data_IF_033329989007
#
_entry.id   IF_033329989007
#
_cell.length_a   1.000
_cell.length_b   1.000
_cell.length_c   1.000
_cell.angle_alpha   90.00
_cell.angle_beta   90.00
_cell.angle_gamma   90.00
#
_symmetry.space_group_name_H-M   'P 1'
#
loop_
_entity.id
_entity.type
_entity.pdbx_description
1 polymer ?
#
# COMPACT_ATOMS: atom_id res chain seq x y z
N UNK A 1 11.51 12.09 -15.21
CA UNK A 1 9.71 11.73 -15.49
C UNK A 1 9.86 10.07 -14.70
N UNK A 2 9.31 10.55 -13.43
CA UNK A 2 8.91 9.12 -12.73
C UNK A 2 7.60 9.06 -13.18
N UNK A 3 7.99 7.31 -13.36
CA UNK A 3 6.50 6.37 -13.83
C UNK A 3 6.01 5.70 -12.41
N UNK A 4 5.16 5.75 -12.14
CA UNK A 4 4.64 5.69 -11.34
C UNK A 4 4.26 4.02 -11.24
N UNK A 5 4.58 2.80 -10.83
CA UNK A 5 4.39 1.84 -10.93
C UNK A 5 2.77 1.32 -9.54
N UNK A 6 2.20 0.91 -10.46
CA UNK A 6 0.92 0.55 -9.93
C UNK A 6 0.43 -0.92 -10.51
N UNK A 7 1.18 -1.48 -9.23
CA UNK A 7 0.87 -3.50 -9.86
C UNK A 7 -0.21 -3.81 -9.38
N UNK A 8 -1.08 -4.04 -10.41
CA UNK A 8 -2.43 -4.83 -9.91
C UNK A 8 -2.00 -5.94 -9.23
N UNK A 9 -2.67 -5.79 -8.38
CA UNK A 9 -2.26 -7.30 -7.20
C UNK A 9 -3.73 -8.12 -7.76
N UNK A 10 -3.73 -8.04 -8.57
CA UNK A 10 -5.78 -8.34 -9.29
C UNK A 10 -5.52 -9.44 -9.07
N UNK A 11 -7.11 -9.74 -9.30
CA UNK A 11 -7.85 -11.05 -8.83
C UNK A 11 -9.22 -11.00 -10.39
N UNK A 12 -8.64 -11.44 -11.03
CA UNK A 12 -9.19 -12.23 -12.44
C UNK A 12 -8.90 -11.18 -13.60
N UNK A 13 -8.15 -11.28 -14.43
CA UNK A 13 -8.05 -10.75 -16.09
C UNK A 13 -9.50 -11.09 -16.17
N UNK A 14 -11.01 -10.75 -16.51
CA UNK A 14 -11.82 -10.51 -17.02
C UNK A 14 -11.25 -9.81 -18.67
N UNK A 15 -11.29 -10.42 -19.39
CA UNK A 15 -11.60 -10.29 -20.84
C UNK A 15 -12.35 -8.54 -21.24
N UNK A 16 -11.62 -7.90 -21.56
CA UNK A 16 -12.07 -6.11 -21.62
C UNK A 16 -12.42 -6.37 -23.42
N UNK A 17 -13.41 -7.04 -23.44
CA UNK A 17 -14.40 -6.39 -25.09
C UNK A 17 -14.06 -4.76 -24.94
N UNK A 18 -13.10 -4.62 -25.57
CA UNK A 18 -13.06 -3.26 -26.34
C UNK A 18 -15.01 -2.61 -27.16
N UNK A 19 -15.72 -2.48 -25.64
CA UNK A 19 -16.93 -1.63 -26.00
C UNK A 19 -16.61 -0.61 -25.94
N UNK A 20 -16.56 0.94 -26.52
CA UNK A 20 -16.58 2.24 -26.52
C UNK A 20 -17.88 2.19 -25.60
N UNK A 21 -18.01 2.17 -24.81
CA UNK A 21 -18.86 2.91 -23.00
C UNK A 21 -18.60 3.53 -22.91
N UNK A 22 -19.06 4.60 -22.47
CA UNK A 22 -18.33 5.91 -21.92
C UNK A 22 -18.19 5.40 -20.50
N UNK A 23 -17.10 5.74 -20.42
CA UNK A 23 -16.23 5.18 -18.84
C UNK A 23 -16.88 5.44 -18.05
N UNK A 24 -17.14 4.61 -16.78
CA UNK A 24 -18.39 5.28 -15.96
C UNK A 24 -17.36 5.88 -14.76
N UNK A 25 -17.58 6.94 -13.98
CA UNK A 25 -17.05 7.48 -12.87
C UNK A 25 -16.82 6.15 -11.74
N UNK A 26 -15.49 6.43 -11.43
CA UNK A 26 -14.92 5.01 -10.31
C UNK A 26 -14.30 6.09 -9.11
N UNK A 27 -14.48 5.53 -7.84
CA UNK A 27 -13.88 5.94 -6.91
C UNK A 27 -12.41 4.85 -6.52
N UNK A 28 -11.41 5.67 -5.92
CA UNK A 28 -10.56 4.83 -5.43
C UNK A 28 -9.83 4.69 -3.45
N UNK A 29 -9.83 4.03 -2.87
CA UNK A 29 -9.79 4.43 -1.93
C UNK A 29 -8.25 4.08 -1.36
N UNK A 30 -7.93 5.09 -0.86
CA UNK A 30 -6.14 5.19 -0.39
C UNK A 30 -6.20 4.88 0.78
N UNK A 31 -5.08 4.27 0.78
CA UNK A 31 -4.96 3.81 2.73
C UNK A 31 -2.99 3.78 2.85
N UNK A 32 -2.68 4.95 3.31
CA UNK A 32 -1.24 5.41 3.09
C UNK A 32 -0.90 4.81 4.59
N UNK A 33 0.23 4.66 4.87
CA UNK A 33 1.13 4.66 5.77
C UNK A 33 1.12 5.98 6.96
N UNK A 34 0.98 5.76 8.01
CA UNK A 34 0.65 6.70 8.82
C UNK A 34 1.90 7.57 9.52
N UNK A 35 2.93 8.31 8.05
CA UNK A 35 3.95 8.62 8.58
C UNK A 35 3.66 10.26 7.60
N UNK A 36 4.53 10.65 7.35
CA UNK A 36 3.88 12.43 6.86
C UNK A 36 4.15 12.06 5.70
N UNK A 37 5.90 11.72 5.38
CA UNK A 37 5.99 11.27 3.76
C UNK A 37 4.91 10.38 2.90
N UNK A 38 4.71 9.22 3.74
CA UNK A 38 3.75 8.51 3.30
C UNK A 38 2.21 9.27 2.22
N UNK A 39 1.76 9.70 3.90
CA UNK A 39 0.37 9.93 3.69
C UNK A 39 0.81 11.64 2.31
N UNK A 40 1.51 12.70 2.56
CA UNK A 40 1.79 13.38 1.49
C UNK A 40 1.90 12.94 0.07
N UNK A 41 3.01 12.34 -0.14
CA UNK A 41 3.15 11.27 -1.63
C UNK A 41 2.01 10.78 -1.65
N UNK A 42 0.58 9.71 -1.06
CA UNK A 42 -0.40 9.33 -1.32
C UNK A 42 -1.09 10.34 -1.79
N UNK A 43 -1.69 11.42 -1.25
CA UNK A 43 -2.44 12.82 -1.62
C UNK A 43 -1.90 13.48 -2.99
N UNK A 44 -0.78 13.91 -3.02
CA UNK A 44 -0.15 14.32 -4.34
C UNK A 44 0.06 13.45 -5.25
N UNK A 45 -0.28 12.03 -5.48
CA UNK A 45 -0.68 11.21 -6.29
C UNK A 45 -2.19 11.21 -6.41
N UNK A 46 -2.80 11.05 -5.65
CA UNK A 46 -4.46 11.33 -5.75
C UNK A 46 -4.75 12.68 -6.61
N UNK A 47 -4.25 13.74 -6.27
CA UNK A 47 -4.27 14.57 -6.76
C UNK A 47 -4.09 14.79 -7.94
N UNK A 48 -2.59 13.96 -8.74
CA UNK A 48 -2.62 13.91 -10.02
C UNK A 48 -3.19 13.05 -10.73
N UNK A 49 -4.29 11.66 -9.92
CA UNK A 49 -4.69 11.07 -10.93
C UNK A 49 -6.24 11.32 -10.79
N UNK A 50 -7.12 12.66 -10.06
CA UNK A 50 -7.78 13.38 -10.61
C UNK A 50 -7.94 14.56 -11.33
N UNK A 51 -6.65 15.27 -11.53
CA UNK A 51 -6.37 16.36 -12.59
C UNK A 51 -6.16 15.90 -14.00
N UNK A 52 -5.68 14.57 -13.87
CA UNK A 52 -5.38 13.78 -15.05
C UNK A 52 -6.85 13.23 -15.99
N UNK A 53 -7.99 12.18 -14.91
CA UNK A 53 -8.63 12.06 -15.47
C UNK A 53 -10.08 12.09 -14.53
N UNK A 54 -10.97 12.89 -14.82
CA UNK A 54 -12.29 13.76 -14.52
C UNK A 54 -13.30 12.32 -13.83
N UNK A 55 -13.14 10.97 -14.99
CA UNK A 55 -14.05 9.94 -14.06
C UNK A 55 -13.52 9.62 -12.51
N UNK A 56 -12.20 9.92 -12.33
CA UNK A 56 -11.65 9.39 -10.72
C UNK A 56 -12.10 10.60 -9.52
N UNK A 57 -12.88 9.99 -8.53
CA UNK A 57 -12.72 10.47 -7.59
C UNK A 57 -11.92 9.60 -6.26
N UNK A 58 -11.34 10.08 -5.27
CA UNK A 58 -10.34 9.16 -4.23
C UNK A 58 -10.82 9.70 -3.09
N UNK A 59 -11.09 8.81 -1.83
CA UNK A 59 -10.98 8.79 -0.19
C UNK A 59 -9.97 8.02 -0.05
N UNK A 60 -9.59 8.58 0.68
CA UNK A 60 -8.03 8.72 1.40
C UNK A 60 -9.12 8.15 3.19
N UNK A 61 -8.46 7.28 3.07
CA UNK A 61 -8.34 6.44 5.00
C UNK A 61 -7.18 6.63 5.86
N UNK A 62 -7.79 7.92 6.61
CA UNK A 62 -6.34 8.46 7.48
C UNK A 62 -5.94 7.71 9.02
N UNK A 63 -5.42 7.02 8.87
CA UNK A 63 -4.80 6.44 10.20
C UNK A 63 -4.28 7.47 10.87
N UNK A 64 -4.51 7.55 12.25
CA UNK A 64 -3.52 8.53 13.28
C UNK A 64 -2.14 8.54 13.04
N UNK A 65 -1.43 9.77 12.81
CA UNK A 65 -0.03 10.20 12.74
C UNK A 65 0.66 9.33 14.12
N UNK A 66 1.68 8.38 14.42
CA UNK A 66 2.33 7.93 14.87
C UNK A 66 3.16 8.37 15.93
N UNK A 67 3.64 9.64 14.59
CA UNK A 67 5.02 10.66 15.83
C UNK A 67 5.01 11.75 15.69
N UNK A 68 3.48 12.70 15.21
CA UNK A 68 3.40 13.72 14.66
C UNK A 68 2.02 14.30 14.23
N UNK A 69 1.26 14.30 15.25
CA UNK A 69 -0.23 15.01 15.76
C UNK A 69 -0.36 15.81 14.71
N UNK A 70 0.50 16.85 14.53
CA UNK A 70 -0.15 18.08 13.70
C UNK A 70 -0.14 17.67 11.82
N UNK A 71 0.69 16.68 12.12
CA UNK A 71 0.59 15.79 10.27
C UNK A 71 -0.84 15.73 9.75
N UNK A 72 -1.92 15.68 10.72
CA UNK A 72 -2.97 14.84 10.47
C UNK A 72 -3.77 16.48 9.84
N UNK A 73 -3.74 17.68 10.57
CA UNK A 73 -4.10 18.92 10.26
C UNK A 73 -3.32 19.27 8.79
N UNK A 74 -1.97 18.92 8.65
CA UNK A 74 -1.70 19.71 7.40
C UNK A 74 -2.00 19.08 6.46
N UNK A 75 -2.32 17.52 6.25
CA UNK A 75 -3.01 16.70 5.21
C UNK A 75 -4.44 17.18 4.70
N UNK A 76 -5.51 17.69 6.02
CA UNK A 76 -6.25 17.87 5.83
C UNK A 76 -6.21 19.37 5.02
N UNK A 77 -5.15 20.39 5.02
CA UNK A 77 -5.38 21.49 4.15
C UNK A 77 -5.35 21.50 3.05
N UNK A 78 -4.01 20.22 3.01
CA UNK A 78 -3.93 20.23 1.48
C UNK A 78 -4.81 19.88 0.47
N UNK A 79 -5.93 18.90 1.07
CA UNK A 79 -7.42 18.48 0.36
C UNK A 79 -8.33 19.72 0.17
N UNK A 80 -8.24 20.68 1.19
CA UNK A 80 -9.76 22.09 1.16
C UNK A 80 -9.56 22.40 -0.22
N UNK A 81 -9.01 22.30 -1.07
CA UNK A 81 -9.34 22.80 -2.33
C UNK A 81 -10.28 21.83 -3.54
N UNK A 82 -9.96 20.70 -3.33
CA UNK A 82 -10.05 18.99 -4.02
C UNK A 82 -11.79 19.06 -3.55
N UNK A 83 -12.62 18.68 -4.73
CA UNK A 83 -13.91 18.48 -4.53
C UNK A 83 -14.23 17.09 -4.90
N UNK A 84 -12.79 16.54 -5.65
CA UNK A 84 -13.30 14.42 -5.78
C UNK A 84 -11.96 14.09 -5.12
N UNK A 85 -11.38 14.78 -3.62
CA UNK A 85 -10.41 14.21 -2.85
C UNK A 85 -11.06 14.35 -1.52
N UNK A 86 -11.67 13.17 -0.63
CA UNK A 86 -12.28 13.11 0.28
C UNK A 86 -11.01 12.38 1.37
N UNK A 87 -11.08 12.94 2.59
CA UNK A 87 -10.36 12.18 3.62
C UNK A 87 -11.32 11.65 4.63
N UNK A 88 -11.26 10.63 5.18
CA UNK A 88 -11.73 10.05 6.31
C UNK A 88 -11.17 9.80 7.39
N UNK A 89 -10.80 10.67 8.71
CA UNK A 89 -9.91 9.61 9.51
C UNK A 89 -10.84 9.00 10.54
N UNK A 90 -9.82 8.02 10.43
CA UNK A 90 -10.05 6.30 11.26
C UNK A 90 -10.40 6.68 12.99
N UNK A 91 -11.36 5.86 13.55
CA UNK A 91 -11.34 6.22 15.19
C UNK A 91 -9.53 5.40 15.84
N UNK A 92 -9.60 6.29 16.48
CA UNK A 92 -8.37 5.76 17.46
C UNK A 92 -8.43 4.21 17.56
N UNK A 93 -7.18 3.70 17.23
CA UNK A 93 -6.81 2.12 18.42
C UNK A 93 -6.79 2.01 19.84
N UNK A 94 -7.31 1.25 20.62
CA UNK A 94 -7.68 1.32 21.91
C UNK A 94 -6.04 0.82 22.56
N UNK A 95 -5.68 -0.14 21.98
CA UNK A 95 -4.58 -0.78 22.69
C UNK A 95 -3.71 -1.02 21.62
N UNK A 96 -2.95 0.26 21.37
CA UNK A 96 -1.56 0.34 20.65
C UNK A 96 -0.61 -0.43 20.83
N UNK A 97 0.34 -0.71 19.75
CA UNK A 97 1.31 -1.63 20.34
C UNK A 97 2.41 -0.47 21.73
N UNK A 98 3.18 -1.29 22.46
CA UNK A 98 3.54 -0.71 23.43
C UNK A 98 4.70 0.17 23.19
N UNK A 99 5.21 1.32 23.00
CA UNK A 99 5.92 2.43 22.53
C UNK A 99 7.87 2.12 22.75
N UNK A 100 7.82 0.97 24.04
CA UNK A 100 9.01 0.31 23.82
C UNK A 100 9.49 -0.46 23.12
N UNK A 101 8.51 -1.15 21.87
CA UNK A 101 8.64 -1.70 20.73
C UNK A 101 9.36 -0.76 19.63
N UNK A 102 8.78 0.54 19.72
CA UNK A 102 9.54 1.48 18.39
C UNK A 102 10.83 1.20 19.14
N UNK A 103 11.13 1.17 19.93
CA UNK A 103 12.82 1.68 20.40
C UNK A 103 13.65 0.43 19.98
N UNK A 104 13.04 -0.56 19.97
CA UNK A 104 13.53 -2.10 19.65
C UNK A 104 13.35 -2.21 18.08
N UNK A 105 12.34 -1.59 17.55
CA UNK A 105 11.97 -2.06 16.14
C UNK A 105 11.25 -1.65 15.68
N UNK A 106 11.06 -0.63 15.11
CA UNK A 106 10.43 0.46 14.37
C UNK A 106 9.62 -0.06 13.20
N UNK A 107 10.15 -1.04 12.56
CA UNK A 107 9.08 -1.49 11.40
C UNK A 107 8.20 -2.57 12.07
N UNK A 108 8.68 -3.17 13.34
CA UNK A 108 8.03 -4.03 13.48
C UNK A 108 6.93 -3.21 14.12
N UNK A 109 7.28 -2.42 15.12
CA UNK A 109 6.40 -1.62 15.58
C UNK A 109 4.61 -0.69 14.79
N UNK A 110 5.75 -0.51 13.49
CA UNK A 110 4.92 0.00 12.16
C UNK A 110 3.52 -0.75 12.03
N UNK A 111 4.54 -2.06 11.89
CA UNK A 111 3.31 -3.31 11.29
C UNK A 111 2.34 -3.86 12.28
N UNK A 112 2.38 -4.11 13.65
CA UNK A 112 1.37 -4.18 14.71
C UNK A 112 0.13 -2.88 14.06
N UNK A 113 1.09 -1.69 14.55
CA UNK A 113 0.32 -0.59 14.30
C UNK A 113 -0.66 -0.64 13.34
N UNK A 114 -0.17 -0.83 11.83
CA UNK A 114 -1.23 -1.11 10.82
C UNK A 114 -2.30 -2.05 10.53
N UNK A 115 -1.91 -3.08 11.55
CA UNK A 115 -2.83 -4.55 11.80
C UNK A 115 -3.87 -4.77 12.60
N UNK A 116 -3.24 -3.30 13.39
CA UNK A 116 -4.54 -2.85 14.55
C UNK A 116 -5.28 -2.10 13.94
N UNK A 117 -5.60 -1.50 12.75
CA UNK A 117 -6.05 -0.71 11.99
C UNK A 117 -6.93 -1.52 10.96
N UNK A 118 -6.27 -2.72 11.03
CA UNK A 118 -7.18 -3.35 9.99
C UNK A 118 -9.23 -3.61 10.20
N UNK A 119 -9.75 -3.27 11.29
CA UNK A 119 -11.02 -3.72 11.16
C UNK A 119 -11.50 -2.17 11.07
N UNK A 120 -10.92 -1.20 11.41
CA UNK A 120 -11.48 -0.39 11.19
C UNK A 120 -11.29 0.53 9.60
N UNK A 121 -10.15 -0.14 8.79
CA UNK A 121 -10.52 0.11 7.26
C UNK A 121 -11.70 -0.85 7.05
N UNK A 122 -11.72 -2.14 7.20
CA UNK A 122 -12.83 -3.02 7.04
C UNK A 122 -14.14 -2.29 6.74
N UNK A 123 -14.35 -1.67 7.94
CA UNK A 123 -15.81 -1.02 8.84
C UNK A 123 -15.98 0.12 7.82
N UNK A 124 -15.06 1.25 7.38
CA UNK A 124 -14.99 2.22 6.94
C UNK A 124 -15.29 1.53 5.25
N UNK A 125 -14.62 1.19 5.01
CA UNK A 125 -14.72 0.15 3.75
C UNK A 125 -16.37 -0.47 3.17
N UNK A 126 -16.98 -0.89 4.24
CA UNK A 126 -17.81 -1.29 4.06
C UNK A 126 -18.83 -0.77 4.42
N UNK A 127 -19.01 0.27 4.89
CA UNK A 127 -19.59 1.71 5.25
C UNK A 127 -19.96 2.44 3.45
N UNK A 128 -18.67 3.06 3.09
CA UNK A 128 -18.52 3.45 1.66
C UNK A 128 -19.34 2.37 1.08
N UNK A 129 -19.10 1.18 0.59
CA UNK A 129 -19.74 0.44 -0.30
C UNK A 129 -21.55 0.86 0.40
N UNK A 130 -21.86 0.84 0.98
CA UNK A 130 -22.94 0.51 1.78
C UNK A 130 -23.60 1.83 0.71
N UNK A 131 -23.08 3.23 1.57
CA UNK A 131 -23.96 4.28 1.00
C UNK A 131 -23.80 4.87 -0.25
N UNK A 132 -23.27 4.07 -1.00
CA UNK A 132 -23.30 3.59 -2.67
C UNK A 132 -23.99 2.51 -3.29
N UNK A 133 -25.03 2.27 -2.34
CA UNK A 133 -25.59 1.19 -3.25
C UNK A 133 -27.01 1.75 -4.15
N UNK A 134 -26.84 3.08 -4.39
CA UNK A 134 -27.70 3.89 -5.44
C UNK A 134 -27.34 3.39 -6.96
N UNK A 135 -28.27 3.00 -7.45
CA UNK A 135 -27.92 3.32 -9.33
C UNK A 135 -27.05 4.07 -9.82
N UNK A 136 -27.13 5.51 -9.36
CA UNK A 136 -26.02 6.87 -9.60
C UNK A 136 -25.30 6.45 -8.78
N UNK A 137 -25.19 5.87 -7.53
CA UNK A 137 -23.68 6.21 -6.63
C UNK A 137 -22.71 5.97 -7.90
N UNK A 138 -21.32 6.44 -7.39
CA UNK A 138 -19.89 6.32 -7.87
C UNK A 138 -19.79 4.88 -7.42
N UNK A 139 -19.33 3.79 -8.11
CA UNK A 139 -18.61 2.93 -7.67
C UNK A 139 -17.63 2.73 -6.89
N UNK A 140 -17.25 1.99 -6.03
CA UNK A 140 -15.68 1.61 -5.56
C UNK A 140 -15.21 0.98 -6.40
N UNK A 141 -13.75 1.15 -7.21
CA UNK A 141 -13.37 0.89 -8.08
C UNK A 141 -12.47 -0.13 -7.30
N UNK A 142 -11.47 -0.30 -6.48
CA UNK A 142 -10.53 -0.59 -5.26
C UNK A 142 -10.14 -0.20 -4.69
N UNK A 143 -8.58 -0.50 -4.02
CA UNK A 143 -8.56 -0.21 -2.79
C UNK A 143 -6.51 0.12 -3.99
N UNK A 144 -6.10 1.27 -3.17
CA UNK A 144 -4.48 2.00 -3.19
C UNK A 144 -3.56 1.78 -1.82
N UNK A 145 -3.14 0.80 -1.84
CA UNK A 145 -2.41 0.38 -0.34
C UNK A 145 -1.05 0.89 -0.56
N UNK A 146 -0.43 1.46 0.58
CA UNK A 146 0.87 1.61 0.76
C UNK A 146 1.58 0.62 0.72
N UNK A 147 3.18 0.48 0.83
CA UNK A 147 3.66 -0.52 0.73
C UNK A 147 3.53 -1.27 2.28
N UNK A 148 3.34 -0.45 3.47
CA UNK A 148 3.59 -1.05 5.00
C UNK A 148 2.10 -1.90 5.36
N UNK A 149 1.11 -0.87 4.02
CA UNK A 149 -0.73 -1.23 4.25
C UNK A 149 -1.09 -2.83 3.82
N UNK A 150 0.24 -3.37 3.10
CA UNK A 150 -0.20 -4.78 2.73
C UNK A 150 -0.80 -6.15 3.24
N UNK A 151 -0.74 -6.14 4.60
CA UNK A 151 -1.77 -6.67 5.05
C UNK A 151 -3.14 -6.80 5.13
N UNK A 152 -4.01 -5.47 4.16
CA UNK A 152 -4.83 -5.01 4.27
C UNK A 152 -5.45 -5.49 2.94
N UNK A 153 -4.60 -6.01 2.50
CA UNK A 153 -5.09 -6.96 0.65
C UNK A 153 -6.36 -8.14 1.19
N UNK A 154 -6.40 -8.28 2.46
CA UNK A 154 -7.20 -9.61 2.64
C UNK A 154 -8.67 -8.67 2.80
N UNK A 155 -8.78 -7.78 3.64
CA UNK A 155 -9.88 -7.08 3.57
C UNK A 155 -10.22 -6.62 1.87
N UNK A 156 -9.06 -6.23 1.31
CA UNK A 156 -9.87 -6.04 -0.22
C UNK A 156 -10.60 -7.05 -0.79
N UNK A 157 -9.74 -8.32 -0.71
CA UNK A 157 -10.27 -9.87 -1.69
C UNK A 157 -11.74 -10.14 -0.55
N UNK A 158 -11.93 -9.78 0.79
CA UNK A 158 -12.97 -9.93 1.36
C UNK A 158 -14.39 -9.57 1.13
N UNK A 159 -13.92 -8.00 0.26
CA UNK A 159 -14.80 -7.42 -0.04
C UNK A 159 -15.06 -7.74 -1.65
N UNK A 160 -14.06 -8.15 -2.32
CA UNK A 160 -14.23 -8.49 -3.41
C UNK A 160 -13.63 -7.25 -4.39
N UNK A 161 -12.84 -6.73 -3.77
CA UNK A 161 -12.42 -5.16 -4.42
C UNK A 161 -11.04 -5.41 -5.04
N UNK A 162 -10.23 -5.22 -5.95
CA UNK A 162 -8.94 -5.23 -6.50
C UNK A 162 -7.76 -4.58 -5.75
N UNK A 163 -7.27 -4.64 -5.48
CA UNK A 163 -6.12 -4.02 -4.59
C UNK A 163 -4.58 -3.51 -5.45
N UNK A 164 -4.16 -2.22 -5.58
CA UNK A 164 -3.36 -2.23 -6.48
C UNK A 164 -1.86 -1.50 -5.28
N UNK A 165 -0.87 -1.79 -5.14
CA UNK A 165 0.28 -1.14 -4.52
C UNK A 165 0.60 -0.16 -4.76
N UNK A 166 0.85 0.72 -4.01
CA UNK A 166 1.47 2.50 -4.12
C UNK A 166 3.08 1.83 -3.65
N UNK A 167 4.04 2.40 -4.23
CA UNK A 167 5.17 1.87 -3.81
C UNK A 167 5.78 3.25 -4.01
N UNK A 168 6.24 3.76 -2.64
CA UNK A 168 6.51 4.87 -2.36
C UNK A 168 8.81 5.40 -2.70
N UNK A 169 9.11 3.63 -3.14
CA UNK A 169 10.36 4.13 -3.52
C UNK A 169 10.84 3.41 -4.91
N UNK A 170 11.87 3.57 -5.29
CA UNK A 170 12.35 3.38 -6.64
C UNK A 170 12.14 2.19 -7.40
N UNK A 171 12.45 1.60 -8.33
CA UNK A 171 11.87 0.53 -9.40
C UNK A 171 13.29 -0.74 -8.89
N UNK A 172 14.01 -0.64 -8.73
CA UNK A 172 15.00 -1.43 -8.35
C UNK A 172 14.71 -1.95 -7.05
N UNK A 173 14.56 -0.99 -5.96
CA UNK A 173 13.87 -1.63 -4.79
C UNK A 173 12.52 -2.35 -4.72
N UNK A 174 11.90 -2.00 -5.24
CA UNK A 174 10.67 -2.79 -5.17
C UNK A 174 11.24 -4.52 -6.38
N UNK A 175 12.11 -4.20 -7.34
CA UNK A 175 12.39 -5.62 -7.78
C UNK A 175 13.37 -6.57 -6.93
N UNK A 176 13.99 -5.95 -6.02
CA UNK A 176 14.61 -6.40 -4.68
C UNK A 176 13.66 -7.14 -3.65
N UNK A 177 12.62 -6.53 -3.33
CA UNK A 177 11.68 -6.77 -2.36
C UNK A 177 10.53 -8.22 -3.13
N UNK A 178 10.54 -8.03 -4.72
CA UNK A 178 10.04 -9.19 -5.20
C UNK A 178 10.91 -10.25 -5.00
N UNK A 179 12.21 -10.19 -5.31
CA UNK A 179 12.83 -11.24 -5.36
C UNK A 179 13.55 -11.63 -3.99
N UNK A 180 13.01 -11.25 -2.70
CA UNK A 180 13.60 -11.73 -1.45
C UNK A 180 12.76 -13.23 -1.47
N UNK A 181 11.14 -13.30 -1.35
CA UNK A 181 10.58 -14.39 -1.11
C UNK A 181 10.79 -15.76 -1.65
N UNK A 182 11.25 -15.61 -2.96
CA UNK A 182 12.11 -16.97 -3.50
C UNK A 182 13.42 -17.39 -3.31
N UNK A 183 14.26 -16.33 -2.96
CA UNK A 183 15.42 -16.29 -2.57
C UNK A 183 15.45 -17.23 -0.98
N UNK A 184 14.80 -16.61 -0.60
CA UNK A 184 14.14 -16.79 0.89
C UNK A 184 13.80 -18.31 0.91
N UNK A 185 12.82 -18.78 0.10
CA UNK A 185 12.34 -20.23 -0.27
C UNK A 185 13.76 -21.17 -0.12
N UNK A 186 14.58 -20.78 -0.68
CA UNK A 186 15.78 -21.77 -1.87
C UNK A 186 17.01 -21.91 -0.88
N UNK A 187 16.88 -20.42 0.04
CA UNK A 187 18.43 -20.74 0.74
C UNK A 187 18.21 -20.71 2.02
N UNK A 188 16.76 -20.49 2.65
CA UNK A 188 16.73 -20.80 4.37
C UNK A 188 17.47 -19.85 5.26
N UNK A 189 18.36 -19.12 4.43
CA UNK A 189 19.52 -18.47 5.47
C UNK A 189 19.54 -16.94 5.14
N UNK A 190 19.80 -16.12 6.30
CA UNK A 190 19.86 -14.69 6.70
C UNK A 190 21.23 -14.37 5.47
N UNK A 191 21.17 -13.44 5.34
CA UNK A 191 22.06 -12.62 5.04
C UNK A 191 23.62 -12.78 5.63
N UNK A 192 24.47 -13.20 5.34
CA UNK A 192 25.61 -12.95 5.83
C UNK A 192 26.45 -12.18 5.12
N UNK A 193 27.53 -11.06 5.65
CA UNK A 193 28.48 -10.43 5.33
C UNK A 193 29.43 -11.45 4.04
N UNK A 194 29.80 -12.61 4.11
CA UNK A 194 30.35 -13.16 3.24
C UNK A 194 29.78 -14.02 2.29
N UNK A 195 28.50 -13.39 2.12
CA UNK A 195 27.54 -13.65 1.11
C UNK A 195 28.09 -13.31 -0.21
N UNK A 196 28.37 -13.61 -1.55
CA UNK A 196 28.47 -13.30 -2.51
C UNK A 196 27.17 -12.31 -2.94
N UNK A 197 27.45 -11.44 -3.52
CA UNK A 197 26.37 -9.88 -4.13
C UNK A 197 25.67 -10.71 -4.96
N UNK A 198 24.34 -9.85 -5.07
CA UNK A 198 23.02 -10.19 -5.23
C UNK A 198 22.88 -9.87 -6.86
N UNK A 199 22.74 -11.23 -7.75
CA UNK A 199 22.36 -10.48 -9.16
C UNK A 199 20.69 -10.78 -8.70
N UNK A 200 20.57 -9.28 -9.64
CA UNK A 200 18.64 -9.31 -9.08
C UNK A 200 18.39 -8.42 -10.88
N UNK A 201 17.29 -8.87 -11.31
CA UNK A 201 16.88 -8.43 -12.78
C UNK A 201 16.56 -6.89 -12.75
N UNK A 202 16.58 -6.02 -11.65
CA UNK A 202 15.99 -5.23 -11.82
C UNK A 202 17.14 -3.81 -11.03
N UNK A 203 18.34 -4.48 -11.49
CA UNK A 203 19.51 -3.89 -11.29
C UNK A 203 20.89 -4.48 -12.41
N UNK A 204 21.39 -3.41 -13.06
CA UNK A 204 22.74 -3.67 -13.80
C UNK A 204 23.57 -4.17 -13.43
N UNK A 205 23.76 -4.25 -12.66
CA UNK A 205 25.09 -4.49 -11.36
C UNK A 205 24.88 -5.82 -9.87
N UNK A 206 25.40 -6.31 -10.10
CA UNK A 206 25.01 -7.30 -8.44
C UNK A 206 25.18 -6.46 -7.51
N UNK A 207 23.93 -6.60 -6.86
CA UNK A 207 23.98 -5.33 -5.30
C UNK A 207 24.72 -6.50 -3.95
N UNK A 208 25.52 -5.80 -3.93
CA UNK A 208 26.56 -6.18 -2.51
C UNK A 208 25.79 -5.87 -1.16
N UNK A 209 25.77 -7.09 -0.30
CA UNK A 209 24.98 -7.63 0.74
C UNK A 209 24.73 -6.04 1.87
N UNK A 210 26.08 -5.78 1.77
CA UNK A 210 26.21 -4.36 2.84
C UNK A 210 25.55 -3.62 2.83
N UNK A 211 24.93 -3.65 1.55
CA UNK A 211 24.29 -2.32 1.37
C UNK A 211 22.95 -2.67 1.29
N UNK A 212 22.21 -3.52 1.31
CA UNK A 212 21.31 -3.80 2.17
C UNK A 212 20.52 -3.30 3.00
N UNK A 213 19.22 -2.85 3.08
CA UNK A 213 18.43 -2.33 4.51
C UNK A 213 18.67 -3.72 5.49
N UNK A 214 18.83 -3.72 7.01
CA UNK A 214 19.03 -4.25 7.63
C UNK A 214 17.63 -4.61 8.20
N UNK A 215 16.72 -3.96 7.76
CA UNK A 215 15.45 -4.51 7.73
C UNK A 215 14.89 -5.88 6.82
N UNK A 216 15.91 -6.10 6.05
CA UNK A 216 15.88 -6.72 4.64
C UNK A 216 16.79 -8.02 5.05
N UNK A 217 17.89 -7.84 5.58
CA UNK A 217 18.68 -8.78 6.39
C UNK A 217 18.03 -9.80 7.58
N UNK A 218 17.12 -9.38 7.74
CA UNK A 218 16.54 -10.25 8.64
C UNK A 218 15.33 -11.37 8.58
N UNK A 219 15.26 -12.68 8.60
CA UNK A 219 14.32 -13.65 8.44
C UNK A 219 12.94 -13.67 8.67
N UNK A 220 13.10 -12.93 10.14
CA UNK A 220 11.61 -12.76 10.92
C UNK A 220 11.27 -11.28 10.13
N UNK A 221 11.78 -10.87 9.22
CA UNK A 221 11.01 -9.39 8.95
C UNK A 221 9.56 -9.72 8.42
N UNK A 222 8.61 -9.37 8.44
CA UNK A 222 7.46 -9.66 8.71
C UNK A 222 6.83 -9.31 7.26
N UNK A 223 7.62 -8.03 6.16
CA UNK A 223 7.35 -7.61 4.89
C UNK A 223 8.11 -9.02 3.98
N UNK A 224 8.07 -9.58 4.51
CA UNK A 224 8.82 -11.05 3.89
C UNK A 224 7.18 -11.55 3.77
N UNK A 225 6.68 -11.88 4.70
CA UNK A 225 5.44 -12.28 4.87
C UNK A 225 4.58 -11.50 3.94
N UNK A 226 4.40 -10.71 4.04
CA UNK A 226 3.67 -9.73 2.73
C UNK A 226 3.97 -9.63 1.14
N UNK A 227 4.99 -9.41 1.16
CA UNK A 227 5.88 -9.88 -0.56
C UNK A 227 5.88 -11.06 -0.69
N UNK A 228 5.57 -12.05 -0.19
CA UNK A 228 5.09 -13.84 -0.42
C UNK A 228 3.67 -13.43 -0.85
N UNK A 229 2.57 -12.82 0.03
CA UNK A 229 1.18 -12.56 -0.12
C UNK A 229 1.14 -11.95 -1.99
N UNK A 230 2.05 -11.15 -2.15
CA UNK A 230 1.92 -9.93 -3.13
C UNK A 230 2.66 -11.07 -4.46
N UNK A 231 3.40 -11.87 -4.25
CA UNK A 231 4.03 -12.70 -4.93
C UNK A 231 3.56 -13.84 -5.73
N UNK A 232 2.62 -14.17 -4.69
CA UNK A 232 1.46 -15.59 -4.77
C UNK A 232 0.38 -14.82 -5.14
N UNK A 233 -0.10 -13.41 -5.38
CA UNK A 233 -1.17 -13.23 -6.09
C UNK A 233 -0.77 -12.72 -7.54
N UNK A 234 -0.09 -11.81 -7.31
CA UNK A 234 0.76 -11.76 -9.02
C UNK A 234 1.05 -12.84 -10.00
N UNK A 235 1.37 -14.29 -9.49
CA UNK A 235 1.30 -15.34 -9.84
C UNK A 235 0.19 -15.87 -10.53
N UNK A 236 -0.84 -15.66 -9.78
CA UNK A 236 -2.19 -16.22 -10.06
C UNK A 236 -2.75 -15.35 -11.02
N UNK A 237 -2.77 -14.27 -11.45
CA UNK A 237 -3.36 -13.49 -12.61
C UNK A 237 -2.79 -13.33 -13.33
#
# INVERSE_FOLDING_TARGET
>A
MWRLNILDLGVGRRKIKEQTTEMKKAELVFVPTPAAGHCISAIEFAKRLIHTDDRFSVTILQMRSLLNPHSDIYNKSLLASETRLHLIDLPPIDNPPPHDLFLKSAEHYILLFIESYIPHVKDAITHLMSSRSSPDAVPLAGLVLDFFCLPMIDVANQLGLPSYLYFTSGAGFLGLMLSLPTRHSQIGTEFEDSDPDLELPSFVNPVPIRVLPEAVSNKQAWWLCCFHKVCTEVQRG
#
